data_IF_282570681972
#
_entry.id   IF_282570681972
#
_cell.length_a   1.000
_cell.length_b   1.000
_cell.length_c   1.000
_cell.angle_alpha   90.00
_cell.angle_beta   90.00
_cell.angle_gamma   90.00
#
_symmetry.space_group_name_H-M   'P 1'
#
loop_
_entity.id
_entity.type
_entity.pdbx_description
1 polymer ?
#
# COMPACT_ATOMS: atom_id res chain seq x y z
N UNK A 1 -10.26 1.62 11.74
CA UNK A 1 -9.12 0.50 11.06
C UNK A 1 -9.69 -0.70 11.21
N UNK A 2 -9.73 -1.41 9.70
CA UNK A 2 -9.93 -2.76 9.93
C UNK A 2 -8.82 -3.44 10.65
N UNK A 3 -8.98 -4.66 10.96
CA UNK A 3 -8.22 -5.44 11.87
C UNK A 3 -7.15 -5.92 10.99
N UNK A 4 -5.75 -5.75 11.31
CA UNK A 4 -4.17 -6.14 10.87
C UNK A 4 -4.44 -7.70 9.68
N UNK A 5 -4.21 -7.90 8.89
CA UNK A 5 -4.27 -9.16 8.27
C UNK A 5 -2.60 -9.50 7.95
N UNK A 6 -1.93 -9.25 8.13
CA UNK A 6 -0.49 -9.16 7.56
C UNK A 6 0.60 -8.61 9.30
N UNK A 7 1.91 -9.26 9.07
CA UNK A 7 2.83 -9.24 10.28
C UNK A 7 3.29 -7.59 10.27
N UNK A 8 3.27 -6.97 9.13
CA UNK A 8 3.76 -5.33 9.04
C UNK A 8 2.63 -4.24 9.66
N UNK A 9 1.25 -4.73 9.87
CA UNK A 9 -0.09 -3.80 9.50
C UNK A 9 -0.08 -3.93 11.00
N UNK A 10 0.07 -4.26 12.26
CA UNK A 10 0.15 -4.04 13.49
C UNK A 10 0.97 -2.88 13.70
N UNK A 11 1.92 -2.66 13.19
CA UNK A 11 3.35 -1.47 13.29
C UNK A 11 2.56 -0.44 13.06
N UNK A 12 1.66 -0.02 11.78
CA UNK A 12 0.87 1.17 11.31
C UNK A 12 -0.07 1.17 12.05
N UNK A 13 -0.99 0.25 12.13
CA UNK A 13 -2.18 0.63 13.40
C UNK A 13 -1.49 1.03 14.45
N UNK A 14 -0.84 1.14 15.65
CA UNK A 14 -0.27 1.21 17.21
C UNK A 14 0.45 2.64 16.94
N UNK A 15 0.96 2.99 15.32
CA UNK A 15 1.44 4.52 15.08
C UNK A 15 0.35 5.30 15.04
N UNK A 16 -0.70 5.00 14.08
CA UNK A 16 -2.34 5.52 14.27
C UNK A 16 -2.97 5.55 15.56
N UNK A 17 -2.75 4.43 16.55
CA UNK A 17 -3.44 4.54 17.71
C UNK A 17 -2.73 5.75 18.54
N UNK A 18 -0.89 6.00 18.86
CA UNK A 18 -0.47 6.51 19.46
C UNK A 18 -0.82 8.22 18.70
N UNK A 19 -0.88 8.41 17.73
CA UNK A 19 -1.14 9.81 16.96
C UNK A 19 -2.43 10.36 17.24
N UNK A 20 -3.18 9.08 17.30
CA UNK A 20 -4.70 9.85 17.87
C UNK A 20 -4.97 10.15 19.23
N UNK A 21 -4.50 9.32 19.70
CA UNK A 21 -4.13 10.01 21.53
C UNK A 21 -3.50 11.10 21.48
N UNK A 22 -2.48 11.23 21.03
CA UNK A 22 -1.73 12.19 21.03
C UNK A 22 -2.43 13.95 20.54
N UNK A 23 -3.45 13.19 19.35
CA UNK A 23 -4.20 14.43 18.71
C UNK A 23 -5.52 14.93 20.05
N UNK A 24 -5.75 13.80 20.40
CA UNK A 24 -7.32 13.79 21.09
C UNK A 24 -6.56 14.85 22.68
N UNK A 25 -5.49 14.37 23.13
CA UNK A 25 -5.03 15.15 23.89
C UNK A 25 -4.61 16.76 23.94
N UNK A 26 -4.35 16.67 23.04
CA UNK A 26 -4.34 18.24 22.41
C UNK A 26 -5.80 18.83 22.18
N UNK A 27 -6.27 18.12 21.44
CA UNK A 27 -7.79 18.55 21.09
C UNK A 27 -8.49 19.02 22.42
N UNK A 28 -8.33 18.05 23.75
CA UNK A 28 -9.15 18.33 25.03
C UNK A 28 -8.75 19.71 25.67
N UNK A 29 -7.21 19.51 25.30
CA UNK A 29 -6.59 20.77 25.93
C UNK A 29 -7.60 21.78 25.23
N UNK A 30 -7.52 22.64 23.79
CA UNK A 30 -7.60 23.17 23.69
C UNK A 30 -9.37 23.84 24.18
N UNK A 31 -10.09 22.60 23.33
CA UNK A 31 -11.23 22.57 24.06
C UNK A 31 -11.84 22.69 25.39
N UNK A 32 -10.92 22.84 26.04
CA UNK A 32 -10.93 22.95 27.54
C UNK A 32 -10.77 24.31 27.68
N UNK A 33 -9.61 24.85 27.19
CA UNK A 33 -9.43 26.29 26.96
C UNK A 33 -10.78 27.19 26.64
N UNK A 34 -11.19 26.69 25.48
CA UNK A 34 -11.99 27.44 24.70
C UNK A 34 -13.20 27.40 25.84
N UNK A 35 -13.69 26.34 25.99
CA UNK A 35 -15.19 26.07 27.13
C UNK A 35 -14.85 27.42 28.50
N UNK A 36 -13.35 27.04 28.97
CA UNK A 36 -13.24 27.85 29.95
C UNK A 36 -13.27 29.36 29.92
N UNK A 37 -12.85 29.92 28.57
CA UNK A 37 -13.21 30.98 28.52
C UNK A 37 -14.52 31.42 28.26
N UNK A 38 -15.32 30.66 27.66
CA UNK A 38 -16.95 31.20 27.49
C UNK A 38 -17.58 31.04 28.58
N UNK A 39 -17.13 30.28 29.64
CA UNK A 39 -17.74 30.46 30.89
C UNK A 39 -17.58 31.14 32.06
N UNK A 40 -16.33 30.99 31.95
CA UNK A 40 -15.50 31.99 33.16
C UNK A 40 -15.57 33.20 33.02
N UNK A 41 -14.93 33.86 31.93
CA UNK A 41 -14.64 34.74 31.03
C UNK A 41 -15.91 36.05 30.33
N UNK A 42 -17.13 35.42 30.16
CA UNK A 42 -18.20 35.77 29.61
C UNK A 42 -18.71 37.27 30.90
N UNK A 43 -18.89 38.58 30.15
CA UNK A 43 -19.28 39.68 30.56
C UNK A 43 -20.75 39.34 31.84
N UNK A 44 -21.64 38.44 31.37
CA UNK A 44 -22.68 38.36 32.25
C UNK A 44 -22.09 38.14 33.91
N UNK A 45 -21.05 37.10 33.78
CA UNK A 45 -20.50 36.81 34.87
C UNK A 45 -19.51 37.46 35.65
N UNK A 46 -18.61 38.09 34.73
CA UNK A 46 -17.33 38.73 35.48
C UNK A 46 -17.88 40.36 35.92
N UNK A 47 -19.10 40.63 35.58
CA UNK A 47 -19.34 42.22 35.56
C UNK A 47 -18.59 43.29 35.38
N UNK A 48 -17.53 42.54 34.69
CA UNK A 48 -16.15 44.10 34.61
C UNK A 48 -16.47 44.53 32.76
N UNK A 49 -16.87 45.78 32.80
CA UNK A 49 -17.05 46.23 31.72
C UNK A 49 -15.46 46.97 30.62
N UNK A 50 -14.71 46.86 30.70
CA UNK A 50 -13.36 46.81 30.18
C UNK A 50 -12.36 45.69 31.14
N UNK A 51 -12.11 44.86 30.14
CA UNK A 51 -11.15 43.75 31.08
C UNK A 51 -9.66 43.80 31.02
N UNK A 52 -8.55 43.79 31.42
CA UNK A 52 -7.49 44.15 31.86
C UNK A 52 -6.81 43.88 30.58
N UNK A 53 -5.60 44.15 30.05
CA UNK A 53 -5.09 44.69 28.83
C UNK A 53 -3.45 44.22 28.94
N UNK A 54 -3.21 42.87 28.76
CA UNK A 54 -2.20 41.88 29.25
C UNK A 54 -1.53 41.81 27.26
N UNK A 55 -0.03 42.52 26.99
CA UNK A 55 -0.15 42.42 25.43
C UNK A 55 0.78 41.17 25.55
N UNK A 56 2.04 40.53 26.58
CA UNK A 56 2.89 39.86 26.13
C UNK A 56 2.93 38.93 27.41
N UNK A 57 3.14 37.39 27.53
CA UNK A 57 3.54 36.59 28.38
C UNK A 57 5.15 35.86 28.06
N UNK A 58 6.04 36.63 27.76
CA UNK A 58 7.30 35.61 27.55
C UNK A 58 7.40 34.26 28.01
N UNK A 59 7.13 33.76 29.26
CA UNK A 59 7.43 32.26 29.80
C UNK A 59 5.90 31.26 29.11
N UNK A 60 4.78 31.50 28.86
CA UNK A 60 3.79 31.12 28.23
C UNK A 60 3.90 31.43 26.75
N UNK A 61 4.43 31.80 26.08
CA UNK A 61 4.81 31.95 24.52
C UNK A 61 6.60 31.25 24.52
N UNK A 62 6.87 30.79 24.98
CA UNK A 62 7.76 29.65 25.04
C UNK A 62 7.71 28.63 25.28
N UNK A 63 6.40 28.10 26.41
CA UNK A 63 5.77 26.92 26.44
C UNK A 63 4.76 26.76 25.52
N UNK A 64 4.07 27.30 24.90
CA UNK A 64 3.21 26.54 23.53
C UNK A 64 4.18 26.75 22.36
N UNK A 65 5.44 27.06 22.30
CA UNK A 65 6.07 27.31 21.28
C UNK A 65 7.14 25.92 21.09
N UNK A 66 7.70 25.45 22.21
CA UNK A 66 8.19 24.27 22.71
C UNK A 66 8.09 23.37 22.81
N UNK A 67 6.33 23.16 23.35
CA UNK A 67 5.61 21.76 23.56
C UNK A 67 5.15 20.78 22.19
N UNK A 68 4.73 21.83 21.13
CA UNK A 68 4.39 21.53 19.87
C UNK A 68 5.66 21.06 19.41
N UNK A 69 6.76 21.82 19.17
CA UNK A 69 8.31 21.18 18.46
C UNK A 69 8.48 20.05 18.96
N UNK A 70 8.03 19.71 20.46
CA UNK A 70 8.74 18.41 20.81
C UNK A 70 7.69 17.45 20.20
N UNK A 71 6.39 17.88 20.46
CA UNK A 71 5.31 16.44 19.94
C UNK A 71 5.74 16.24 18.46
N UNK A 72 5.75 17.31 17.85
CA UNK A 72 6.61 16.84 16.40
C UNK A 72 7.48 15.92 15.80
N UNK A 73 8.64 16.60 16.66
CA UNK A 73 9.54 15.72 16.86
C UNK A 73 9.84 14.18 16.84
N UNK A 74 9.15 13.98 18.18
CA UNK A 74 8.96 12.66 18.89
C UNK A 74 7.86 11.72 17.80
N UNK A 75 7.21 12.29 17.03
CA UNK A 75 6.10 11.92 16.09
C UNK A 75 6.70 11.66 14.64
N UNK A 76 7.46 12.68 14.23
CA UNK A 76 8.22 12.47 12.92
C UNK A 76 9.39 11.53 13.30
N UNK A 77 10.10 11.12 14.97
CA UNK A 77 10.77 9.95 14.64
C UNK A 77 10.62 8.74 14.88
N UNK A 78 9.21 8.40 15.29
CA UNK A 78 8.62 6.91 15.34
C UNK A 78 8.05 6.77 14.06
N UNK A 79 7.74 8.16 12.63
CA UNK A 79 6.92 7.90 11.82
C UNK A 79 8.33 7.33 10.91
N UNK A 80 8.96 8.17 10.65
CA UNK A 80 10.57 8.03 9.70
C UNK A 80 11.43 6.21 10.36
N UNK A 81 11.37 5.79 11.60
CA UNK A 81 11.66 4.51 11.84
C UNK A 81 10.56 3.50 11.28
N UNK A 82 8.90 3.68 11.67
CA UNK A 82 8.15 2.88 11.22
C UNK A 82 8.36 3.15 9.56
N UNK A 83 8.12 4.00 8.90
CA UNK A 83 8.36 4.02 7.52
C UNK A 83 9.14 3.08 6.92
N UNK A 84 10.93 3.79 7.35
CA UNK A 84 11.66 2.84 6.62
C UNK A 84 11.88 0.80 6.89
N UNK A 85 11.02 0.54 7.77
CA UNK A 85 10.74 -0.44 8.01
C UNK A 85 9.77 -1.53 7.05
N UNK A 86 9.18 -0.31 6.70
CA UNK A 86 7.86 -1.07 6.00
C UNK A 86 7.93 -1.09 4.48
N UNK A 87 8.85 -0.04 4.21
CA UNK A 87 9.53 0.13 2.67
C UNK A 87 11.05 -0.82 2.89
N UNK A 88 11.46 -0.97 3.38
CA UNK A 88 12.68 -2.24 3.14
C UNK A 88 11.95 -3.25 2.78
N UNK A 89 13.37 -3.86 1.57
CA UNK A 89 12.84 -5.04 0.85
C UNK A 89 13.67 -5.92 1.20
N UNK A 90 13.37 -7.88 1.64
CA UNK A 90 13.94 -8.88 1.26
C UNK A 90 15.41 -8.68 0.25
N UNK A 91 16.23 -9.17 0.27
CA UNK A 91 17.01 -9.14 -0.53
C UNK A 91 16.49 -10.60 -1.63
N UNK A 92 15.99 -11.33 -1.34
CA UNK A 92 15.15 -12.66 -1.90
C UNK A 92 14.05 -13.09 -1.09
N UNK A 93 13.01 -12.46 -1.58
CA UNK A 93 11.30 -13.08 -1.38
C UNK A 93 11.37 -14.03 -1.46
N UNK A 94 10.19 -14.47 -0.74
CA UNK A 94 9.80 -15.98 -0.77
C UNK A 94 8.77 -16.27 -2.12
N UNK A 95 8.02 -15.35 -2.59
CA UNK A 95 7.02 -15.30 -3.46
C UNK A 95 7.27 -13.55 -4.32
N UNK A 96 7.21 -13.17 -5.11
CA UNK A 96 6.87 -12.02 -6.07
C UNK A 96 5.86 -12.40 -7.24
N UNK A 97 4.90 -11.24 -7.08
CA UNK A 97 3.61 -10.95 -7.90
C UNK A 97 3.78 -9.71 -8.17
N UNK A 98 3.98 -9.39 -9.63
CA UNK A 98 3.73 -7.99 -10.62
C UNK A 98 2.04 -7.83 -10.31
N UNK A 99 2.44 -6.91 -10.09
CA UNK A 99 1.06 -6.06 -10.03
C UNK A 99 1.00 -4.98 -10.69
N UNK A 100 -0.11 -5.37 -11.91
CA UNK A 100 -0.14 -4.50 -13.50
C UNK A 100 -1.51 -3.37 -13.22
N UNK A 101 -1.58 -2.47 -13.13
CA UNK A 101 -2.65 -1.40 -13.27
C UNK A 101 -3.08 -0.70 -14.66
N UNK A 102 -3.88 -0.90 -14.91
CA UNK A 102 -4.69 -0.63 -16.51
C UNK A 102 -6.23 -0.25 -16.45
N UNK A 103 -6.47 0.61 -17.29
CA UNK A 103 -8.08 0.66 -17.69
C UNK A 103 -8.55 0.27 -17.95
N UNK A 104 -9.90 -0.56 -17.59
CA UNK A 104 -10.05 -0.08 -15.81
C UNK A 104 -10.43 -1.25 -14.86
N UNK A 105 -9.05 -2.26 -14.93
CA UNK A 105 -8.88 -3.43 -14.30
C UNK A 105 -6.82 -3.93 -13.52
N UNK A 106 -7.35 -5.04 -13.08
CA UNK A 106 -5.85 -5.25 -12.50
C UNK A 106 -5.67 -6.59 -13.13
N UNK A 107 -4.17 -6.52 -13.16
CA UNK A 107 -3.71 -8.08 -13.61
C UNK A 107 -2.53 -8.39 -12.38
N UNK A 108 -2.65 -9.73 -12.15
CA UNK A 108 -1.64 -10.35 -11.19
C UNK A 108 -0.34 -11.34 -12.35
N UNK A 109 0.88 -10.99 -12.67
CA UNK A 109 1.90 -11.99 -13.04
C UNK A 109 2.46 -12.67 -11.59
N UNK A 110 1.99 -14.05 -11.57
CA UNK A 110 2.77 -14.74 -10.95
C UNK A 110 4.16 -15.17 -11.20
N UNK A 111 5.62 -14.39 -10.58
CA UNK A 111 6.98 -14.59 -10.79
C UNK A 111 7.28 -16.13 -10.28
N UNK A 112 6.84 -17.22 -10.68
CA UNK A 112 7.28 -18.65 -9.76
C UNK A 112 7.47 -19.24 -11.20
N UNK A 113 8.49 -20.30 -10.69
CA UNK A 113 8.55 -21.85 -11.46
C UNK A 113 7.16 -22.84 -11.21
N UNK A 114 5.82 -22.70 -12.16
CA UNK A 114 5.03 -23.33 -12.02
C UNK A 114 5.19 -24.69 -13.29
N UNK A 115 4.93 -25.84 -12.69
CA UNK A 115 4.71 -26.98 -13.79
C UNK A 115 3.98 -26.82 -14.87
N UNK A 116 4.05 -27.02 -16.18
CA UNK A 116 3.60 -26.63 -17.75
C UNK A 116 3.56 -25.36 -17.56
N UNK A 117 4.22 -24.19 -17.44
CA UNK A 117 4.68 -23.13 -17.23
C UNK A 117 6.00 -22.66 -18.62
N UNK A 118 6.95 -24.00 -18.73
CA UNK A 118 8.32 -23.85 -19.10
C UNK A 118 8.34 -23.02 -20.85
N UNK A 119 7.93 -22.14 -20.66
CA UNK A 119 7.88 -21.63 -21.92
C UNK A 119 8.59 -20.03 -22.24
N UNK A 120 8.37 -19.17 -20.89
CA UNK A 120 9.01 -18.82 -20.22
C UNK A 120 9.89 -18.49 -19.28
N UNK A 121 10.74 -17.27 -19.22
CA UNK A 121 11.91 -16.70 -17.96
C UNK A 121 11.50 -15.56 -18.09
N UNK A 122 10.92 -15.44 -16.40
CA UNK A 122 10.80 -13.92 -16.13
C UNK A 122 11.83 -12.74 -15.72
N UNK A 123 13.05 -13.80 -16.04
CA UNK A 123 14.03 -12.52 -16.15
C UNK A 123 14.58 -12.14 -17.49
N UNK A 124 13.83 -12.49 -18.70
CA UNK A 124 13.98 -12.46 -19.72
C UNK A 124 13.13 -12.50 -20.85
N UNK A 125 11.78 -12.32 -20.34
CA UNK A 125 10.46 -12.33 -20.85
C UNK A 125 10.50 -10.40 -21.12
N UNK A 126 9.63 -10.39 -22.36
CA UNK A 126 9.61 -8.94 -22.88
C UNK A 126 8.52 -8.52 -22.81
N UNK A 127 7.63 -9.23 -22.03
CA UNK A 127 6.07 -8.66 -21.57
C UNK A 127 6.72 -8.01 -20.11
N UNK A 128 7.93 -8.38 -19.44
CA UNK A 128 8.44 -7.62 -17.75
C UNK A 128 9.75 -6.66 -18.51
N UNK A 129 9.67 -6.43 -19.50
CA UNK A 129 11.11 -5.45 -19.71
C UNK A 129 10.53 -3.79 -19.24
N UNK A 130 9.33 -3.64 -18.85
CA UNK A 130 8.88 -2.60 -18.25
C UNK A 130 9.44 -2.07 -16.76
N UNK A 131 9.43 -3.46 -15.79
CA UNK A 131 10.27 -3.48 -14.71
C UNK A 131 11.94 -3.55 -14.89
N UNK A 132 12.27 -2.89 -14.23
CA UNK A 132 13.68 -2.47 -14.10
C UNK A 132 14.54 -3.91 -13.76
N UNK A 133 15.69 -3.78 -14.26
CA UNK A 133 16.82 -4.44 -13.69
C UNK A 133 16.99 -4.92 -11.95
N UNK A 134 16.80 -3.99 -11.23
CA UNK A 134 16.95 -4.09 -10.21
C UNK A 134 15.80 -4.96 -9.22
N UNK A 135 15.01 -5.20 -9.86
CA UNK A 135 13.91 -6.41 -9.71
C UNK A 135 13.76 -7.83 -10.24
N UNK A 136 14.06 -7.65 -11.71
CA UNK A 136 14.25 -8.61 -12.31
C UNK A 136 15.30 -9.67 -11.90
N UNK A 137 16.24 -9.09 -11.51
CA UNK A 137 17.49 -9.47 -11.17
C UNK A 137 16.95 -10.85 -10.00
N UNK A 138 15.91 -10.62 -8.99
CA UNK A 138 15.52 -11.37 -7.84
C UNK A 138 14.35 -12.14 -8.39
N UNK A 139 14.16 -12.21 -9.62
CA UNK A 139 13.26 -13.08 -9.71
C UNK A 139 13.89 -14.58 -9.86
N UNK A 140 13.10 -15.55 -9.53
CA UNK A 140 13.24 -16.86 -9.93
C UNK A 140 14.19 -16.92 -10.97
N UNK A 141 15.01 -17.95 -11.46
CA UNK A 141 15.79 -18.44 -12.51
C UNK A 141 14.72 -19.50 -13.67
N UNK A 142 14.33 -19.38 -14.68
CA UNK A 142 13.42 -20.00 -15.75
C UNK A 142 12.08 -20.36 -14.96
N UNK A 143 11.61 -19.15 -14.15
CA UNK A 143 10.14 -18.97 -13.58
C UNK A 143 9.56 -19.11 -14.97
N UNK A 144 8.81 -19.70 -15.38
CA UNK A 144 7.55 -19.42 -16.50
C UNK A 144 6.11 -18.81 -15.90
N UNK A 145 5.85 -18.92 -14.75
CA UNK A 145 5.19 -17.78 -14.53
C UNK A 145 3.56 -18.31 -15.14
N UNK A 146 2.64 -17.54 -13.97
CA UNK A 146 1.43 -17.79 -14.28
C UNK A 146 0.76 -16.37 -14.12
N UNK A 147 -0.67 -15.90 -14.85
CA UNK A 147 -1.25 -15.16 -14.61
C UNK A 147 -2.74 -14.90 -14.86
N UNK A 148 -3.16 -13.60 -13.75
CA UNK A 148 -4.57 -13.91 -13.55
C UNK A 148 -4.76 -12.34 -14.01
N UNK A 149 -5.64 -12.02 -14.88
CA UNK A 149 -6.07 -11.15 -15.43
C UNK A 149 -7.68 -10.84 -15.35
N UNK A 150 -8.14 -9.33 -15.26
CA UNK A 150 -9.32 -9.02 -15.00
C UNK A 150 -10.20 -8.38 -15.63
N UNK A 151 -11.05 -8.50 -16.44
CA UNK A 151 -11.80 -7.43 -17.14
C UNK A 151 -12.98 -6.53 -16.47
N UNK A 152 -13.35 -5.26 -16.89
CA UNK A 152 -14.35 -4.36 -16.16
C UNK A 152 -15.65 -4.91 -16.16
N UNK A 153 -15.66 -5.24 -15.09
CA UNK A 153 -17.08 -5.59 -15.11
C UNK A 153 -16.99 -7.13 -14.46
N UNK A 154 -16.18 -7.40 -14.50
CA UNK A 154 -16.09 -9.57 -14.24
C UNK A 154 -16.47 -9.21 -12.94
N UNK A 155 -16.95 -10.42 -12.09
CA UNK A 155 -17.31 -11.02 -10.77
C UNK A 155 -16.21 -11.83 -10.38
N UNK A 156 -15.73 -12.60 -9.73
CA UNK A 156 -15.62 -13.40 -8.74
C UNK A 156 -16.64 -14.69 -8.81
N UNK A 157 -16.58 -15.80 -9.64
CA UNK A 157 -18.05 -16.60 -9.63
C UNK A 157 -18.21 -17.50 -8.51
N UNK A 158 -16.95 -17.53 -7.32
CA UNK A 158 -17.31 -18.19 -5.95
C UNK A 158 -18.50 -17.19 -4.81
N UNK A 159 -18.02 -15.59 -4.97
CA UNK A 159 -18.71 -14.72 -4.48
C UNK A 159 -19.16 -14.01 -4.80
N UNK A 160 -19.16 -13.56 -6.10
CA UNK A 160 -19.75 -12.45 -6.61
C UNK A 160 -19.31 -11.32 -6.54
N UNK A 161 -17.64 -11.41 -5.78
CA UNK A 161 -17.49 -10.05 -5.73
C UNK A 161 -16.52 -9.80 -7.04
N UNK A 162 -17.04 -7.67 -7.23
CA UNK A 162 -16.39 -7.56 -8.49
C UNK A 162 -14.53 -7.70 -8.73
N UNK A 163 -13.98 -7.87 -9.96
CA UNK A 163 -12.80 -7.82 -10.11
C UNK A 163 -12.25 -9.12 -10.04
N UNK A 164 -10.59 -8.67 -10.20
CA UNK A 164 -10.02 -10.48 -10.48
C UNK A 164 -9.38 -10.58 -8.81
N UNK A 165 -8.68 -11.89 -8.88
CA UNK A 165 -8.50 -12.53 -7.08
C UNK A 165 -7.23 -12.42 -7.29
N UNK A 166 -6.41 -11.59 -6.54
CA UNK A 166 -5.21 -12.19 -6.45
C UNK A 166 -5.39 -13.13 -5.23
N UNK A 167 -4.14 -14.59 -5.49
CA UNK A 167 -4.24 -14.75 -4.38
C UNK A 167 -2.72 -15.37 -3.71
N UNK A 168 -2.96 -15.15 -2.07
CA UNK A 168 -1.37 -15.30 -2.02
C UNK A 168 -1.11 -16.31 -0.60
N UNK A 169 -0.48 -16.93 -0.54
CA UNK A 169 -0.10 -17.37 0.77
C UNK A 169 0.31 -17.21 1.97
N UNK A 170 -0.34 -18.05 3.23
CA UNK A 170 -0.48 -17.15 4.56
C UNK A 170 1.10 -17.60 4.97
N UNK A 171 1.80 -16.26 5.71
CA UNK A 171 3.04 -16.59 6.24
C UNK A 171 4.29 -16.91 5.73
N UNK A 172 4.18 -16.56 4.58
CA UNK A 172 4.99 -16.56 3.42
C UNK A 172 5.05 -14.95 3.12
N UNK A 173 6.37 -14.29 2.72
CA UNK A 173 6.77 -12.73 2.71
C UNK A 173 6.47 -12.74 1.07
N UNK A 174 5.35 -11.99 0.46
CA UNK A 174 5.27 -11.84 -0.89
C UNK A 174 5.95 -9.87 -1.43
N UNK A 175 6.69 -10.10 -1.87
CA UNK A 175 6.93 -9.02 -2.84
C UNK A 175 5.89 -8.75 -3.98
N UNK A 176 5.48 -7.27 -4.03
CA UNK A 176 4.21 -7.08 -4.66
C UNK A 176 5.64 -6.04 -5.90
N UNK A 177 5.52 -6.48 -7.22
CA UNK A 177 6.16 -5.38 -8.08
C UNK A 177 4.93 -4.54 -8.64
N UNK A 178 5.02 -3.49 -8.28
CA UNK A 178 3.90 -2.44 -9.23
C UNK A 178 4.53 -1.47 -10.18
N UNK A 179 3.44 -1.94 -11.11
CA UNK A 179 3.28 -1.10 -12.84
C UNK A 179 2.37 -1.14 -13.56
N UNK A 180 1.64 0.23 -13.94
CA UNK A 180 1.14 0.32 -15.05
C UNK A 180 1.39 0.61 -16.09
N UNK A 181 0.55 0.04 -17.03
CA UNK A 181 0.40 0.26 -18.71
C UNK A 181 -0.12 1.69 -19.36
N UNK A 182 -0.96 2.27 -18.55
CA UNK A 182 -1.23 3.38 -18.63
C UNK A 182 -1.26 4.84 -17.60
N UNK A 183 -2.54 5.11 -16.99
CA UNK A 183 -2.49 6.12 -16.09
C UNK A 183 -1.58 5.74 -14.54
N UNK A 184 -1.55 6.69 -13.72
CA UNK A 184 -1.58 6.59 -12.66
C UNK A 184 -2.48 5.64 -11.74
N UNK A 185 -2.54 4.63 -11.10
CA UNK A 185 -3.38 3.94 -10.43
C UNK A 185 -2.66 3.77 -8.75
N UNK A 186 -3.27 3.28 -8.01
CA UNK A 186 -3.00 2.72 -6.59
C UNK A 186 -3.41 1.74 -5.61
N UNK A 187 -2.63 0.47 -6.09
CA UNK A 187 -2.58 -0.87 -5.10
C UNK A 187 -3.00 -0.72 -3.60
N UNK A 188 -4.21 -0.87 -3.43
CA UNK A 188 -4.61 -0.61 -1.76
C UNK A 188 -5.53 -2.35 -1.37
N UNK A 189 -4.75 -2.72 -0.48
CA UNK A 189 -5.28 -4.10 -0.13
C UNK A 189 -5.96 -3.19 1.71
N UNK A 190 -6.61 -3.10 1.91
CA UNK A 190 -7.54 -2.61 2.95
C UNK A 190 -6.91 -2.62 4.13
N UNK A 191 -7.03 -4.23 4.66
CA UNK A 191 -6.68 -4.47 5.84
C UNK A 191 -5.19 -4.89 5.72
N UNK A 192 -4.33 -4.75 4.93
CA UNK A 192 -3.15 -4.39 5.24
C UNK A 192 -2.52 -3.07 5.20
N UNK A 193 -3.49 -2.37 5.63
CA UNK A 193 -3.26 -0.83 6.32
C UNK A 193 -2.25 -0.16 5.51
N UNK A 194 -1.68 -0.89 4.15
CA UNK A 194 -0.55 -0.36 3.06
C UNK A 194 -1.06 0.09 1.85
N UNK A 195 -1.01 1.11 1.17
CA UNK A 195 -0.84 1.45 -0.14
C UNK A 195 0.12 1.97 -1.04
N UNK A 196 0.31 1.70 -2.30
CA UNK A 196 1.87 2.11 -2.99
C UNK A 196 1.09 2.33 -4.71
N UNK A 197 0.94 3.39 -4.98
CA UNK A 197 0.71 4.43 -6.32
C UNK A 197 1.77 3.62 -7.61
N UNK A 198 0.61 3.06 -8.39
CA UNK A 198 0.94 1.93 -9.12
C UNK A 198 1.45 3.12 -10.39
N UNK A 199 2.28 3.57 -10.77
CA UNK A 199 3.15 4.72 -11.56
C UNK A 199 3.30 4.31 -13.30
N UNK A 200 3.00 5.01 -14.16
CA UNK A 200 3.77 4.57 -15.35
C UNK A 200 4.85 5.29 -15.43
N UNK A 201 6.24 3.92 -15.95
CA UNK A 201 7.64 4.62 -16.27
C UNK A 201 7.95 3.88 -15.22
N UNK A 202 7.53 4.37 -13.89
CA UNK A 202 8.40 4.23 -12.21
C UNK A 202 7.44 2.63 -11.80
N UNK A 203 8.22 1.81 -11.20
CA UNK A 203 8.48 0.79 -11.04
C UNK A 203 8.32 0.65 -9.00
N UNK A 204 7.37 1.27 -8.15
CA UNK A 204 7.11 0.92 -6.72
C UNK A 204 7.08 -0.58 -6.16
N UNK A 205 7.56 -0.75 -5.19
CA UNK A 205 7.49 -2.43 -4.50
C UNK A 205 7.41 -2.11 -3.25
N UNK A 206 6.53 -3.17 -2.55
CA UNK A 206 6.77 -3.48 -1.44
C UNK A 206 6.53 -4.85 -0.89
N UNK A 207 6.40 -5.19 0.28
CA UNK A 207 6.84 -6.59 1.25
C UNK A 207 5.52 -6.62 2.05
N UNK A 208 4.64 -7.73 1.96
CA UNK A 208 3.74 -8.10 3.31
C UNK A 208 3.85 -9.37 3.46
N UNK A 209 3.45 -9.96 4.48
CA UNK A 209 3.42 -11.30 5.09
C UNK A 209 2.49 -11.53 5.83
N UNK A 210 1.23 -11.96 4.95
CA UNK A 210 -0.17 -12.57 5.21
C UNK A 210 0.14 -13.23 6.32
N UNK A 211 -0.98 -12.96 7.60
CA UNK A 211 -0.87 -13.89 8.54
C UNK A 211 -2.06 -14.33 8.56
N UNK A 212 -3.57 -13.70 7.99
CA UNK A 212 -5.02 -14.39 8.53
C UNK A 212 -5.04 -14.96 7.34
N UNK A 213 -5.98 -16.06 6.68
CA UNK A 213 -6.72 -17.08 5.69
C UNK A 213 -8.04 -15.40 5.58
N UNK A 214 -8.24 -15.94 4.49
CA UNK A 214 -9.95 -15.28 3.97
C UNK A 214 -9.30 -14.38 2.83
N UNK A 215 -11.19 -14.18 2.52
CA UNK A 215 -11.29 -13.28 1.36
C UNK A 215 -10.95 -11.97 1.84
N UNK A 216 -10.25 -10.91 1.41
CA UNK A 216 -10.42 -9.75 1.60
C UNK A 216 -10.36 -8.94 -0.19
N UNK A 217 -10.73 -7.39 0.11
CA UNK A 217 -10.65 -6.44 -0.52
C UNK A 217 -9.88 -5.67 -1.13
N UNK A 218 -9.32 -5.41 -2.01
CA UNK A 218 -8.61 -4.05 -2.48
C UNK A 218 -9.29 -3.35 -3.49
N UNK A 219 -8.54 -2.13 -3.79
CA UNK A 219 -9.43 -0.97 -4.42
C UNK A 219 -8.66 -0.22 -5.25
N UNK A 220 -8.20 0.60 -6.00
CA UNK A 220 -7.82 1.48 -7.12
C UNK A 220 -7.97 2.91 -5.46
N UNK A 221 -6.43 3.33 -5.39
CA UNK A 221 -6.73 4.55 -4.25
C UNK A 221 -6.45 6.02 -4.83
N UNK A 222 -6.22 6.03 -6.15
CA UNK A 222 -5.83 6.96 -6.86
C UNK A 222 -6.31 7.02 -8.35
N UNK A 223 -7.00 8.62 -8.21
CA UNK A 223 -8.27 8.77 -9.60
C UNK A 223 -7.18 8.06 -10.94
N UNK A 224 -7.95 7.36 -11.82
CA UNK A 224 -7.19 6.75 -12.78
C UNK A 224 -8.49 6.84 -14.32
N UNK A 225 -10.03 7.57 -13.51
CA UNK A 225 -10.46 7.98 -15.24
C UNK A 225 -12.11 7.30 -14.89
N UNK A 226 -12.85 7.45 -15.62
CA UNK A 226 -14.17 7.45 -15.55
C UNK A 226 -14.89 6.20 -14.36
N UNK A 227 -13.76 4.98 -15.03
CA UNK A 227 -14.61 3.46 -14.10
C UNK A 227 -14.03 3.41 -12.56
N UNK A 228 -12.76 4.58 -12.28
CA UNK A 228 -12.18 4.27 -11.21
C UNK A 228 -12.43 3.66 -10.15
N UNK A 229 -14.07 4.36 -9.74
CA UNK A 229 -14.70 3.51 -8.31
C UNK A 229 -14.77 1.68 -8.34
N UNK A 230 -14.97 1.57 -9.91
CA UNK A 230 -15.21 -0.20 -10.61
C UNK A 230 -13.88 -0.60 -10.50
N UNK A 231 -12.38 0.17 -10.20
CA UNK A 231 -11.41 -1.13 -10.15
C UNK A 231 -11.00 -1.65 -8.96
N UNK A 232 -11.81 -2.58 -8.92
CA UNK A 232 -12.29 -3.29 -7.77
C UNK A 232 -11.12 -4.67 -7.78
N UNK A 233 -10.49 -5.55 -6.73
CA UNK A 233 -10.40 -6.71 -7.12
C UNK A 233 -10.45 -7.57 -5.37
N UNK A 234 -10.24 -8.75 -5.72
CA UNK A 234 -10.36 -9.63 -4.23
C UNK A 234 -8.55 -10.01 -3.96
N UNK A 235 -8.71 -10.08 -2.95
CA UNK A 235 -7.14 -10.51 -2.25
C UNK A 235 -7.39 -12.06 -1.53
N UNK A 236 -7.37 -13.12 -1.48
CA UNK A 236 -7.22 -14.79 -1.38
C UNK A 236 -5.96 -15.15 -0.66
N UNK A 237 -6.09 -14.83 0.94
CA UNK A 237 -5.26 -15.79 1.47
C UNK A 237 -5.31 -17.32 2.15
N UNK A 238 -4.46 -18.03 1.76
CA UNK A 238 -4.93 -19.68 2.03
C UNK A 238 -3.38 -20.19 2.19
N UNK A 239 -3.48 -21.04 2.89
CA UNK A 239 -2.55 -22.22 3.34
C UNK A 239 -1.34 -21.73 2.02
N UNK A 240 -0.02 -22.63 1.97
CA UNK A 240 0.96 -22.37 1.12
C UNK A 240 0.30 -23.59 -0.16
N UNK A 241 -0.09 -24.47 0.43
CA UNK A 241 0.08 -25.55 -0.71
C UNK A 241 -1.80 -25.40 -1.46
N UNK A 242 -2.54 -24.90 -1.09
CA UNK A 242 -3.78 -24.52 -1.60
C UNK A 242 -3.15 -23.18 -2.84
N UNK A 243 -1.83 -22.56 -2.70
CA UNK A 243 -1.54 -21.57 -2.82
C UNK A 243 -0.87 -22.16 -4.56
N UNK A 244 0.38 -23.02 -4.32
CA UNK A 244 0.52 -23.70 -5.22
C UNK A 244 -0.11 -24.30 -5.91
N UNK A 245 -1.64 -25.26 -5.46
CA UNK A 245 -2.64 -26.08 -6.45
C UNK A 245 -3.32 -24.66 -7.17
N UNK A 246 -3.07 -23.77 -6.71
CA UNK A 246 -4.42 -22.49 -7.49
C UNK A 246 -2.95 -21.82 -8.63
N UNK A 247 -1.97 -21.68 -8.55
CA UNK A 247 -0.57 -21.65 -9.46
C UNK A 247 -0.77 -23.11 -10.78
N UNK A 248 -1.02 -23.83 -10.17
CA UNK A 248 -1.17 -25.03 -11.37
C UNK A 248 -2.54 -25.28 -12.34
N UNK A 249 -3.52 -24.63 -11.32
CA UNK A 249 -4.67 -25.03 -11.99
C UNK A 249 -4.63 -23.42 -13.09
N UNK A 250 -4.29 -22.58 -13.03
CA UNK A 250 -4.09 -21.30 -13.74
C UNK A 250 -2.87 -22.02 -14.94
N UNK A 251 -2.08 -22.72 -14.68
CA UNK A 251 -0.95 -23.21 -15.50
C UNK A 251 -2.13 -24.04 -16.83
N UNK A 252 -3.20 -24.56 -16.18
CA UNK A 252 -3.76 -26.19 -16.88
C UNK A 252 -4.95 -25.21 -17.62
N UNK A 253 -5.46 -23.59 -17.09
CA UNK A 253 -6.09 -23.17 -18.27
C UNK A 253 -5.89 -22.25 -19.04
N UNK A 254 -4.06 -22.86 -19.44
CA UNK A 254 -3.35 -21.93 -20.55
C UNK A 254 -3.25 -20.38 -20.22
N UNK A 255 -3.53 -20.32 -19.17
CA UNK A 255 -2.83 -18.72 -18.55
C UNK A 255 -1.61 -18.84 -18.06
N UNK A 256 -0.27 -19.79 -18.59
CA UNK A 256 0.54 -19.67 -18.67
C UNK A 256 1.47 -18.47 -19.36
N UNK A 257 3.02 -17.58 -18.50
CA UNK A 257 3.69 -16.48 -19.10
C UNK A 257 3.01 -15.72 -18.25
N UNK A 258 3.35 -14.21 -18.61
CA UNK A 258 3.34 -13.31 -17.91
C UNK A 258 2.03 -12.24 -18.88
N UNK A 259 1.41 -11.07 -18.47
CA UNK A 259 0.95 -10.06 -19.03
C UNK A 259 1.89 -8.87 -19.32
N UNK A 260 1.80 -8.23 -20.54
CA UNK A 260 3.00 -7.03 -20.35
C UNK A 260 2.58 -6.21 -19.21
N UNK A 261 3.90 -5.89 -18.29
CA UNK A 261 3.64 -5.29 -17.11
C UNK A 261 3.36 -3.87 -17.54
N UNK A 262 3.92 -2.81 -18.35
CA UNK A 262 3.58 -1.80 -18.02
C UNK A 262 4.25 -1.10 -19.69
N UNK A 263 3.85 0.55 -20.05
CA UNK A 263 4.28 1.01 -20.76
C UNK A 263 5.65 0.86 -21.39
N UNK A 264 5.82 0.62 -23.20
CA UNK A 264 7.26 0.47 -23.61
C UNK A 264 8.20 1.74 -23.40
N UNK A 265 9.32 0.97 -22.71
CA UNK A 265 10.35 2.22 -22.18
C UNK A 265 11.02 2.48 -23.54
N UNK A 266 11.72 3.30 -23.96
CA UNK A 266 12.63 3.68 -24.73
C UNK A 266 14.19 3.52 -24.03
N UNK A 267 15.52 3.55 -25.24
CA UNK A 267 16.77 3.13 -23.83
C UNK A 267 16.95 3.76 -23.10
N UNK A 268 16.49 5.52 -23.02
CA UNK A 268 16.94 6.66 -22.50
C UNK A 268 16.61 6.52 -20.58
N UNK A 269 15.40 5.99 -21.35
CA UNK A 269 14.07 6.28 -19.96
C UNK A 269 14.26 4.62 -19.44
N UNK A 270 14.91 3.55 -20.01
CA UNK A 270 15.22 2.14 -19.24
C UNK A 270 16.08 2.39 -18.38
N UNK A 271 17.03 3.55 -18.55
CA UNK A 271 18.80 3.74 -17.63
C UNK A 271 18.13 4.42 -16.64
N UNK A 272 17.32 5.43 -16.39
CA UNK A 272 16.94 6.44 -15.37
C UNK A 272 16.23 5.73 -13.95
N UNK A 273 15.77 4.72 -13.88
CA UNK A 273 15.76 3.56 -13.24
C UNK A 273 16.54 2.51 -12.34
N UNK A 274 17.62 2.43 -12.95
CA UNK A 274 18.96 1.57 -12.99
C UNK A 274 19.84 2.12 -12.03
N UNK A 275 19.91 3.27 -11.67
CA UNK A 275 20.76 3.93 -10.74
C UNK A 275 20.15 4.19 -9.09
N UNK A 276 19.62 3.55 -7.98
CA UNK A 276 19.81 4.20 -7.02
C UNK A 276 18.57 5.07 -5.79
N UNK A 277 17.43 4.31 -4.90
CA UNK A 277 17.18 4.76 -3.89
C UNK A 277 17.68 4.09 -3.22
#
# INVERSE_FOLDING_TARGET
MPTPVTEEAPRILSLWQGSWAAALATGVLVWGLILWSVIFHRRSRTKVEVPPQTRYNMPIEALYTVVPLIIVSVLFYFTARDESKLLALDEKPAHTINVVGFQWSWGFNYVENVPGSDKADARTAKELDAIPERFRKDFPANAGGVYQVGTPGERNPQNGNPGPTLWLPKGEKVRFVLTSRDVIHSFWVVPFLMKQDVIPGHTNAFEVTPNKEGTFMGKCAELCGVDHSRMLFNVKVVSPERYKQHLEDLAKKNQTGYIPAGIEQTDREKNRETNQL
#
